data_IF_227852163867
#
_entry.id   IF_227852163867
#
_cell.length_a   1.000
_cell.length_b   1.000
_cell.length_c   1.000
_cell.angle_alpha   90.00
_cell.angle_beta   90.00
_cell.angle_gamma   90.00
#
_symmetry.space_group_name_H-M   'P 1'
#
loop_
_entity.id
_entity.type
_entity.pdbx_description
1 polymer ?
#
# COMPACT_ATOMS: atom_id res chain seq x y z
N UNK A 1 42.52 -0.04 7.63
CA UNK A 1 42.47 0.75 9.08
C UNK A 1 40.97 1.27 9.00
N UNK A 2 40.24 0.22 9.98
CA UNK A 2 39.06 0.21 10.33
C UNK A 2 39.03 1.18 10.84
N UNK A 3 37.66 1.96 11.06
CA UNK A 3 37.25 3.42 11.91
C UNK A 3 36.71 2.64 13.25
N UNK A 4 37.07 2.88 14.92
CA UNK A 4 37.08 2.27 15.55
C UNK A 4 35.10 2.93 16.11
N UNK A 5 34.52 1.73 16.09
CA UNK A 5 33.18 1.76 15.95
C UNK A 5 32.92 2.20 18.05
N UNK A 6 32.18 3.17 17.45
CA UNK A 6 31.41 4.06 19.53
C UNK A 6 29.99 3.31 19.64
N UNK A 7 30.10 2.62 20.65
CA UNK A 7 28.62 2.47 21.53
C UNK A 7 27.75 3.82 21.80
N UNK A 8 27.10 4.60 21.49
CA UNK A 8 26.25 5.59 22.27
C UNK A 8 25.25 5.08 23.64
N UNK A 9 25.50 4.68 24.24
CA UNK A 9 24.90 4.11 25.21
C UNK A 9 25.44 3.97 26.33
N UNK A 10 25.26 4.65 27.84
CA UNK A 10 25.77 4.69 28.94
C UNK A 10 25.07 3.21 29.61
N UNK A 11 26.21 2.51 29.59
CA UNK A 11 25.73 0.83 30.80
C UNK A 11 26.23 1.09 31.87
N UNK A 12 26.40 0.25 32.80
CA UNK A 12 26.55 0.33 33.72
C UNK A 12 27.96 -0.25 33.82
N UNK A 13 28.65 -0.08 35.02
CA UNK A 13 30.44 -0.39 34.77
C UNK A 13 30.08 -1.98 34.53
N UNK A 14 29.52 -2.63 35.53
CA UNK A 14 29.70 -3.93 35.47
C UNK A 14 28.97 -4.87 34.33
N UNK A 15 28.42 -4.03 33.21
CA UNK A 15 28.03 -4.62 32.37
C UNK A 15 29.25 -4.19 31.03
N UNK A 16 29.93 -2.78 31.44
CA UNK A 16 30.82 -2.58 30.43
C UNK A 16 32.03 -3.27 30.89
N UNK A 17 32.52 -4.22 31.99
CA UNK A 17 33.05 -4.91 31.97
C UNK A 17 32.94 -6.17 31.62
N UNK A 18 31.43 -7.04 31.71
CA UNK A 18 31.49 -8.01 31.13
C UNK A 18 31.61 -8.04 29.70
N UNK A 19 31.17 -7.28 28.83
CA UNK A 19 30.88 -6.85 27.96
C UNK A 19 32.53 -6.97 27.00
N UNK A 20 33.57 -6.04 27.77
CA UNK A 20 34.73 -6.02 27.66
C UNK A 20 35.70 -7.02 27.75
N UNK A 21 35.37 -8.13 28.27
CA UNK A 21 35.87 -9.36 28.79
C UNK A 21 35.45 -10.53 27.42
N UNK A 22 33.77 -10.66 26.81
CA UNK A 22 33.77 -11.25 26.44
C UNK A 22 34.41 -10.67 24.64
N UNK A 23 34.50 -9.75 24.24
CA UNK A 23 34.94 -8.81 22.91
C UNK A 23 36.58 -9.27 23.26
N UNK A 24 36.99 -8.99 24.28
CA UNK A 24 38.89 -9.63 24.18
C UNK A 24 39.08 -10.49 24.44
N UNK A 25 37.96 -11.71 24.64
CA UNK A 25 38.04 -13.28 24.43
C UNK A 25 38.05 -13.74 22.64
N UNK A 26 36.85 -12.62 22.03
CA UNK A 26 37.10 -12.75 20.59
C UNK A 26 38.03 -12.10 19.77
N UNK A 27 38.68 -11.87 20.35
CA UNK A 27 40.56 -10.90 19.79
C UNK A 27 40.20 -9.77 19.45
N UNK A 28 39.04 -8.84 19.78
CA UNK A 28 39.17 -7.44 19.89
C UNK A 28 39.69 -6.37 21.18
N UNK A 29 40.50 -5.37 20.77
CA UNK A 29 40.95 -4.62 21.64
C UNK A 29 39.96 -3.61 21.85
N UNK A 30 39.56 -3.76 23.47
CA UNK A 30 38.85 -2.76 24.14
C UNK A 30 39.13 -2.20 25.10
N UNK A 31 38.55 -0.76 24.53
CA UNK A 31 39.04 0.38 25.81
C UNK A 31 37.69 0.99 26.31
N UNK A 32 37.71 0.98 27.82
CA UNK A 32 36.29 1.47 28.31
C UNK A 32 37.04 2.85 28.93
N UNK A 33 35.88 4.03 28.18
CA UNK A 33 36.33 5.27 28.89
C UNK A 33 34.93 5.63 30.32
N UNK A 34 35.32 5.60 31.08
CA UNK A 34 34.72 6.50 31.73
C UNK A 34 34.03 7.64 31.75
N UNK A 35 32.67 8.14 31.36
CA UNK A 35 32.75 9.59 31.49
C UNK A 35 32.02 10.31 32.96
N UNK A 36 33.33 10.90 33.51
CA UNK A 36 32.89 11.89 34.68
C UNK A 36 32.20 12.87 34.13
N UNK A 37 30.75 12.86 35.06
CA UNK A 37 30.20 13.96 34.97
C UNK A 37 30.88 15.27 35.64
N UNK A 38 30.96 16.48 34.12
CA UNK A 38 31.39 17.72 34.64
C UNK A 38 31.52 18.31 33.32
N UNK A 39 30.59 18.65 33.31
CA UNK A 39 30.14 19.40 31.78
C UNK A 39 29.90 20.92 32.69
N UNK A 40 30.35 21.69 32.47
CA UNK A 40 30.29 23.28 32.37
C UNK A 40 29.70 23.91 31.27
N UNK A 41 28.34 24.42 32.25
CA UNK A 41 27.49 24.98 30.81
C UNK A 41 28.03 25.88 30.16
N UNK A 42 27.82 25.94 28.37
CA UNK A 42 28.79 26.46 27.39
C UNK A 42 27.62 28.25 27.52
N UNK A 43 28.11 28.86 27.24
CA UNK A 43 27.33 30.91 27.31
C UNK A 43 26.38 30.37 26.13
N UNK A 44 24.83 30.66 26.50
CA UNK A 44 24.23 30.78 25.75
C UNK A 44 24.17 31.86 24.45
N UNK A 45 23.76 31.54 23.33
CA UNK A 45 23.97 32.29 21.91
C UNK A 45 22.85 33.52 21.95
N UNK A 46 22.94 34.64 22.17
CA UNK A 46 22.27 35.84 21.97
C UNK A 46 21.47 35.34 20.47
N UNK A 47 20.63 34.79 20.58
CA UNK A 47 19.80 35.08 19.23
C UNK A 47 18.72 36.15 18.79
N UNK A 48 19.30 36.81 17.69
CA UNK A 48 18.61 38.25 17.48
C UNK A 48 17.32 38.20 17.34
N UNK A 49 16.34 39.15 17.75
CA UNK A 49 14.65 38.94 17.81
C UNK A 49 14.44 39.46 16.31
N UNK A 50 13.87 38.27 15.79
CA UNK A 50 12.61 38.76 14.86
C UNK A 50 12.16 37.45 13.86
N UNK A 51 11.05 37.38 14.16
CA UNK A 51 9.83 36.74 12.58
C UNK A 51 8.79 35.70 13.74
N UNK A 52 8.13 36.57 13.66
CA UNK A 52 6.11 35.60 14.01
C UNK A 52 6.38 34.24 13.13
N UNK A 53 6.51 32.76 14.06
CA UNK A 53 5.86 31.94 13.56
C UNK A 53 5.04 32.02 13.25
N UNK A 54 4.39 31.75 11.50
CA UNK A 54 3.20 31.61 10.90
C UNK A 54 2.45 30.10 11.72
N UNK A 55 1.38 30.03 12.56
CA UNK A 55 1.08 28.88 13.33
C UNK A 55 0.52 27.91 12.52
N UNK A 56 1.33 27.06 12.42
CA UNK A 56 0.66 25.40 11.53
C UNK A 56 0.39 25.12 12.94
N UNK A 57 -0.96 24.47 12.89
CA UNK A 57 -1.53 24.01 14.31
C UNK A 57 -0.65 22.79 14.95
N UNK A 58 0.47 23.35 16.01
CA UNK A 58 0.83 22.21 16.30
C UNK A 58 0.34 21.35 16.87
N UNK A 59 0.38 19.68 16.97
CA UNK A 59 -0.64 18.44 17.13
C UNK A 59 0.09 18.62 19.24
N UNK A 60 -0.97 17.87 19.51
CA UNK A 60 -0.40 18.37 21.06
C UNK A 60 0.48 17.51 21.37
N UNK A 61 1.58 17.77 22.67
CA UNK A 61 2.79 17.56 22.38
C UNK A 61 2.85 16.09 23.39
N UNK A 62 1.65 15.15 23.72
CA UNK A 62 1.26 13.72 24.12
C UNK A 62 1.05 12.91 23.38
N UNK A 63 0.84 12.92 22.25
CA UNK A 63 0.57 11.74 20.98
C UNK A 63 1.96 10.97 19.93
N UNK A 64 1.72 10.09 20.22
CA UNK A 64 2.97 9.46 19.89
C UNK A 64 2.66 9.47 18.27
N UNK A 65 2.99 9.79 17.60
CA UNK A 65 3.45 10.05 16.09
C UNK A 65 3.86 9.09 15.79
N UNK A 66 3.94 7.82 14.39
CA UNK A 66 4.79 7.32 13.68
C UNK A 66 4.50 7.69 12.49
N UNK A 67 5.75 7.86 12.19
CA UNK A 67 5.93 7.67 10.47
C UNK A 67 6.41 7.16 9.53
N UNK A 68 5.53 6.84 8.61
CA UNK A 68 6.89 5.55 7.49
C UNK A 68 7.45 6.50 6.97
N UNK A 69 8.76 5.06 6.20
CA UNK A 69 9.75 5.83 5.41
C UNK A 69 9.89 4.66 4.10
N UNK A 70 10.58 5.18 3.47
CA UNK A 70 11.11 3.95 2.57
C UNK A 70 12.54 4.30 2.04
N UNK A 71 12.98 3.68 1.96
CA UNK A 71 14.29 3.50 1.55
C UNK A 71 14.80 3.26 0.01
N UNK A 72 13.70 2.17 -0.68
CA UNK A 72 14.16 1.83 -2.09
C UNK A 72 14.77 3.30 -2.58
N UNK A 73 15.78 2.41 -3.52
CA UNK A 73 16.09 2.51 -4.59
C UNK A 73 15.82 2.23 -6.44
N UNK A 74 16.15 3.40 -6.89
CA UNK A 74 15.41 2.80 -8.60
C UNK A 74 16.01 2.81 -9.34
N UNK A 75 17.87 2.48 -8.85
CA UNK A 75 18.88 1.75 -9.98
C UNK A 75 18.37 0.16 -9.45
N UNK A 76 18.32 -0.25 -8.13
CA UNK A 76 17.97 -1.56 -7.74
C UNK A 76 16.47 -1.88 -7.88
N UNK A 77 15.95 -0.90 -8.05
CA UNK A 77 14.55 -1.79 -8.48
C UNK A 77 14.64 -1.97 -10.40
N UNK A 78 15.35 -1.41 -11.02
CA UNK A 78 15.47 -1.19 -12.43
C UNK A 78 16.36 -2.56 -12.55
N UNK A 79 17.48 -2.59 -12.21
CA UNK A 79 17.86 -4.11 -12.26
C UNK A 79 17.23 -5.18 -12.03
N UNK A 80 16.35 -5.13 -11.04
CA UNK A 80 15.30 -6.57 -10.73
C UNK A 80 14.60 -6.51 -12.05
N UNK A 81 13.98 -5.68 -12.42
CA UNK A 81 12.95 -5.41 -12.77
C UNK A 81 13.34 -5.61 -14.66
N UNK A 82 14.73 -5.63 -14.95
CA UNK A 82 15.13 -5.67 -16.43
C UNK A 82 15.89 -7.41 -16.53
N UNK A 83 16.05 -7.86 -15.08
CA UNK A 83 16.56 -9.19 -14.91
C UNK A 83 15.29 -9.89 -15.11
N UNK A 84 14.31 -9.21 -14.41
CA UNK A 84 12.91 -10.04 -14.52
C UNK A 84 12.11 -10.13 -16.21
N UNK A 85 12.47 -8.95 -16.42
CA UNK A 85 11.87 -8.84 -18.23
C UNK A 85 12.45 -9.91 -19.13
N UNK A 86 14.12 -9.74 -18.93
CA UNK A 86 14.38 -10.75 -19.91
C UNK A 86 14.29 -11.74 -19.32
N UNK A 87 14.21 -12.56 -18.43
CA UNK A 87 13.35 -14.07 -18.02
C UNK A 87 11.67 -14.33 -18.56
N UNK A 88 11.08 -12.95 -18.10
CA UNK A 88 9.45 -13.06 -18.78
C UNK A 88 9.66 -13.26 -20.34
N UNK A 89 10.54 -12.93 -21.15
CA UNK A 89 10.60 -12.50 -22.58
C UNK A 89 10.98 -14.17 -22.90
N UNK A 90 12.03 -14.73 -22.31
CA UNK A 90 12.86 -16.09 -22.96
C UNK A 90 11.76 -17.20 -22.64
N UNK A 91 10.78 -17.16 -21.47
CA UNK A 91 9.81 -18.26 -20.51
C UNK A 91 8.35 -17.48 -21.49
N UNK A 92 8.41 -17.04 -22.05
CA UNK A 92 6.99 -16.97 -23.22
C UNK A 92 5.75 -16.37 -22.20
N UNK A 93 6.37 -15.40 -21.21
CA UNK A 93 5.55 -14.53 -20.35
C UNK A 93 5.71 -15.62 -19.01
N UNK A 94 5.91 -16.69 -18.82
CA UNK A 94 5.47 -17.52 -17.48
C UNK A 94 6.54 -17.18 -16.96
N UNK A 95 7.18 -15.96 -16.58
CA UNK A 95 8.11 -15.95 -15.29
C UNK A 95 7.43 -14.32 -14.93
N UNK A 96 6.62 -13.93 -15.64
CA UNK A 96 5.86 -12.71 -14.61
C UNK A 96 5.31 -13.32 -13.48
N UNK A 97 4.95 -13.90 -13.13
CA UNK A 97 4.59 -14.43 -11.73
C UNK A 97 5.93 -14.13 -10.67
N UNK A 98 6.90 -14.90 -11.05
CA UNK A 98 7.72 -14.50 -9.83
C UNK A 98 8.44 -12.97 -10.07
N UNK A 99 8.25 -12.82 -11.58
CA UNK A 99 8.81 -10.88 -11.12
C UNK A 99 8.05 -10.25 -10.40
N UNK A 100 6.68 -10.44 -10.52
CA UNK A 100 5.72 -9.99 -9.68
C UNK A 100 6.10 -10.06 -7.88
N UNK A 101 6.36 -10.99 -7.58
CA UNK A 101 6.97 -11.68 -6.19
C UNK A 101 8.07 -11.00 -6.23
N UNK A 102 9.09 -10.69 -7.17
CA UNK A 102 10.59 -10.25 -6.72
C UNK A 102 10.02 -8.47 -6.33
N UNK A 103 9.27 -8.03 -7.46
CA UNK A 103 9.15 -6.83 -7.02
C UNK A 103 8.83 -5.95 -5.63
N UNK A 104 7.48 -6.82 -5.42
CA UNK A 104 6.54 -6.90 -4.11
C UNK A 104 7.58 -7.02 -2.57
N UNK A 105 8.47 -8.33 -3.07
CA UNK A 105 9.41 -8.48 -1.58
C UNK A 105 10.73 -7.30 -1.82
N UNK A 106 11.26 -6.58 -2.80
CA UNK A 106 11.50 -5.74 -2.34
C UNK A 106 11.54 -4.32 -1.81
N UNK A 107 9.85 -4.24 -2.29
CA UNK A 107 9.37 -2.71 -2.22
C UNK A 107 9.03 -2.82 -0.78
N UNK A 108 8.36 -3.95 -0.38
CA UNK A 108 7.96 -4.25 1.25
C UNK A 108 8.74 -4.35 2.05
N UNK A 109 10.02 -4.97 1.80
CA UNK A 109 12.06 -4.58 2.20
C UNK A 109 12.13 -3.31 2.72
N UNK A 110 11.99 -2.25 1.69
CA UNK A 110 12.69 -1.25 1.65
C UNK A 110 11.28 -0.40 2.21
N UNK A 111 9.80 -0.34 2.66
CA UNK A 111 9.17 0.17 3.43
C UNK A 111 9.20 -0.04 5.03
N UNK A 112 9.21 1.23 5.46
CA UNK A 112 9.25 0.99 7.18
C UNK A 112 8.28 1.69 7.93
N UNK A 113 8.08 1.50 8.66
CA UNK A 113 6.92 2.35 9.33
C UNK A 113 7.76 1.82 11.05
N UNK A 114 7.25 2.97 11.82
CA UNK A 114 8.09 2.86 13.61
C UNK A 114 9.50 2.25 13.31
N UNK A 115 10.38 2.61 12.32
CA UNK A 115 11.51 1.65 12.18
C UNK A 115 11.52 0.70 12.21
N UNK A 116 10.64 0.11 11.98
CA UNK A 116 11.06 -1.56 11.40
C UNK A 116 10.19 -2.23 10.14
N UNK A 117 10.91 -2.85 9.26
CA UNK A 117 10.68 -3.22 7.76
C UNK A 117 9.46 -3.86 7.72
N UNK A 118 8.62 -3.64 6.60
CA UNK A 118 7.45 -4.74 5.71
C UNK A 118 8.50 -5.97 5.43
N UNK A 119 7.21 -6.92 5.44
CA UNK A 119 8.11 -8.20 4.91
C UNK A 119 6.81 -8.71 3.77
N UNK A 120 7.37 -9.19 2.86
CA UNK A 120 6.20 -10.27 2.02
C UNK A 120 6.35 -11.87 1.58
N UNK A 121 5.59 -12.33 1.95
CA UNK A 121 5.07 -13.81 2.14
C UNK A 121 5.06 -14.53 1.03
N UNK A 122 4.55 -13.87 0.14
CA UNK A 122 3.77 -14.29 -1.19
C UNK A 122 4.53 -15.22 -2.12
N UNK A 123 4.53 -16.33 -2.65
CA UNK A 123 5.02 -17.18 -3.62
C UNK A 123 4.42 -16.73 -5.01
N UNK A 124 5.64 -17.57 -5.79
CA UNK A 124 5.28 -17.00 -7.64
C UNK A 124 4.16 -18.31 -7.81
N UNK A 125 4.52 -19.44 -7.17
CA UNK A 125 3.49 -20.47 -7.92
C UNK A 125 2.06 -20.47 -7.40
N UNK A 126 1.97 -19.74 -6.08
CA UNK A 126 0.64 -19.44 -5.94
C UNK A 126 0.13 -18.59 -7.05
N UNK A 127 0.64 -17.63 -7.18
CA UNK A 127 0.16 -16.07 -7.76
C UNK A 127 0.05 -17.21 -9.43
N UNK A 128 0.89 -18.37 -10.12
CA UNK A 128 0.77 -19.11 -10.81
C UNK A 128 -0.74 -19.72 -10.91
N UNK A 129 -0.50 -20.75 -9.80
CA UNK A 129 -1.39 -21.58 -9.81
C UNK A 129 -3.44 -21.13 -9.67
N UNK A 130 -3.48 -19.39 -9.14
CA UNK A 130 -4.14 -18.97 -9.32
C UNK A 130 -4.65 -18.62 -11.10
N UNK A 131 -3.56 -17.96 -11.67
CA UNK A 131 -3.55 -17.84 -13.19
C UNK A 131 -3.95 -18.58 -13.74
N UNK A 132 -3.31 -19.65 -14.02
CA UNK A 132 -3.67 -21.07 -14.48
C UNK A 132 -5.09 -21.50 -14.18
N UNK A 133 -5.87 -21.29 -12.91
CA UNK A 133 -7.00 -21.92 -12.77
C UNK A 133 -8.23 -20.82 -13.99
N UNK A 134 -7.96 -19.42 -13.52
CA UNK A 134 -8.50 -18.18 -14.35
C UNK A 134 -8.44 -18.63 -15.83
N UNK A 135 -7.46 -19.16 -16.17
CA UNK A 135 -6.90 -19.10 -17.45
C UNK A 135 -7.48 -20.08 -18.10
N UNK A 136 -7.58 -21.30 -17.67
CA UNK A 136 -8.71 -22.39 -17.99
C UNK A 136 -10.04 -22.43 -18.19
N UNK A 137 -10.39 -21.77 -17.07
CA UNK A 137 -11.86 -20.99 -17.34
C UNK A 137 -12.37 -19.87 -18.15
N UNK A 138 -11.45 -19.00 -18.38
CA UNK A 138 -11.58 -17.87 -19.64
C UNK A 138 -11.19 -18.31 -20.94
N UNK A 139 -10.13 -19.88 -21.15
CA UNK A 139 -9.90 -20.43 -22.26
C UNK A 139 -11.65 -21.17 -22.83
N UNK A 140 -12.13 -21.67 -21.71
CA UNK A 140 -13.51 -22.64 -21.78
C UNK A 140 -14.47 -21.56 -22.84
N UNK A 141 -14.63 -20.45 -22.11
CA UNK A 141 -15.37 -19.39 -22.39
C UNK A 141 -15.32 -19.26 -23.87
N UNK A 142 -13.76 -18.75 -24.52
CA UNK A 142 -13.49 -18.42 -25.71
C UNK A 142 -14.10 -19.66 -26.31
N UNK A 143 -13.59 -20.57 -26.35
CA UNK A 143 -13.91 -21.81 -27.13
C UNK A 143 -15.90 -22.28 -27.58
N UNK A 144 -16.63 -22.00 -25.96
CA UNK A 144 -17.62 -21.86 -26.09
C UNK A 144 -18.32 -20.76 -27.32
N UNK A 145 -17.87 -19.88 -26.31
CA UNK A 145 -18.59 -18.48 -27.34
C UNK A 145 -17.67 -18.86 -29.16
N UNK A 146 -16.68 -19.11 -29.38
CA UNK A 146 -16.09 -19.09 -30.71
C UNK A 146 -17.19 -20.44 -31.27
N UNK A 147 -17.52 -21.28 -30.75
CA UNK A 147 -18.15 -22.37 -31.32
C UNK A 147 -19.53 -21.96 -31.27
N UNK A 148 -20.50 -20.80 -30.93
CA UNK A 148 -21.83 -20.82 -31.15
C UNK A 148 -21.46 -19.30 -31.92
N UNK A 149 -20.49 -18.94 -32.03
CA UNK A 149 -20.62 -18.06 -33.22
C UNK A 149 -20.32 -18.49 -34.62
N UNK A 150 -19.45 -19.76 -34.57
CA UNK A 150 -19.52 -20.05 -36.07
C UNK A 150 -20.55 -21.47 -36.25
N UNK A 151 -21.06 -21.76 -35.28
CA UNK A 151 -21.82 -23.23 -36.02
C UNK A 151 -23.07 -22.83 -35.88
N UNK A 152 -23.78 -21.84 -34.71
CA UNK A 152 -24.87 -21.59 -34.26
C UNK A 152 -25.31 -20.23 -35.03
N UNK A 153 -24.85 -19.25 -34.77
CA UNK A 153 -24.67 -17.90 -35.56
C UNK A 153 -24.26 -16.66 -35.07
N UNK A 154 -24.28 -15.90 -35.33
CA UNK A 154 -23.59 -14.37 -35.33
C UNK A 154 -24.29 -13.67 -33.67
N UNK A 155 -25.72 -13.96 -33.87
CA UNK A 155 -26.88 -13.27 -33.24
C UNK A 155 -26.78 -13.71 -31.60
N UNK A 156 -26.65 -15.30 -31.74
CA UNK A 156 -26.46 -16.19 -30.57
C UNK A 156 -25.26 -16.23 -29.95
N UNK A 157 -24.30 -15.93 -30.82
CA UNK A 157 -22.69 -15.48 -29.90
C UNK A 157 -22.61 -14.36 -29.44
N UNK A 158 -23.29 -12.75 -29.91
CA UNK A 158 -23.03 -11.76 -29.82
C UNK A 158 -24.15 -11.91 -28.06
N UNK A 159 -25.00 -12.72 -28.05
CA UNK A 159 -26.03 -13.05 -27.10
C UNK A 159 -25.06 -13.65 -26.10
N UNK A 160 -24.09 -14.90 -25.90
CA UNK A 160 -23.53 -15.73 -25.43
C UNK A 160 -22.80 -14.55 -24.86
N UNK A 161 -21.90 -13.70 -25.61
CA UNK A 161 -20.74 -12.62 -25.43
C UNK A 161 -20.96 -11.92 -24.01
N UNK A 162 -22.90 -11.17 -24.05
CA UNK A 162 -23.50 -10.46 -23.58
C UNK A 162 -23.47 -10.69 -22.10
N UNK A 163 -24.03 -11.72 -21.91
CA UNK A 163 -24.70 -12.86 -20.71
C UNK A 163 -22.59 -13.12 -19.93
N UNK A 164 -22.22 -13.26 -20.73
CA UNK A 164 -20.48 -13.57 -20.26
C UNK A 164 -20.41 -12.31 -19.27
N UNK A 165 -19.97 -11.30 -20.67
CA UNK A 165 -19.64 -10.04 -20.44
C UNK A 165 -20.54 -9.29 -18.56
N UNK A 166 -21.86 -9.86 -18.66
CA UNK A 166 -22.74 -9.38 -17.16
C UNK A 166 -22.12 -10.44 -16.22
N UNK A 167 -21.73 -11.55 -16.99
CA UNK A 167 -20.98 -12.32 -15.44
C UNK A 167 -19.51 -12.25 -14.91
N UNK A 168 -19.00 -11.73 -15.76
CA UNK A 168 -17.19 -11.33 -15.46
C UNK A 168 -17.88 -9.98 -14.07
N UNK A 169 -18.61 -9.11 -14.91
CA UNK A 169 -18.69 -8.07 -14.02
C UNK A 169 -19.37 -8.42 -12.73
N UNK A 170 -20.33 -9.30 -12.70
CA UNK A 170 -20.56 -9.83 -11.59
C UNK A 170 -19.51 -10.62 -10.40
N UNK A 171 -18.68 -11.36 -11.07
CA UNK A 171 -17.55 -11.82 -10.36
C UNK A 171 -16.61 -11.01 -10.10
N UNK A 172 -15.89 -9.86 -10.91
CA UNK A 172 -14.95 -8.60 -10.34
C UNK A 172 -15.18 -8.28 -9.31
N UNK A 173 -16.21 -8.34 -7.91
CA UNK A 173 -15.55 -7.97 -7.28
C UNK A 173 -15.28 -9.05 -5.93
N UNK A 174 -15.65 -10.45 -6.27
CA UNK A 174 -15.29 -11.59 -5.81
C UNK A 174 -13.56 -11.71 -6.11
N UNK A 175 -13.23 -11.58 -6.87
CA UNK A 175 -12.13 -11.77 -7.34
C UNK A 175 -10.98 -10.35 -6.99
N UNK A 176 -11.30 -9.11 -6.68
CA UNK A 176 -11.23 -8.35 -5.86
C UNK A 176 -10.71 -8.55 -4.52
N UNK A 177 -11.70 -9.43 -4.41
CA UNK A 177 -11.47 -9.72 -2.18
C UNK A 177 -10.58 -10.84 -2.48
N UNK A 178 -10.92 -11.83 -3.24
CA UNK A 178 -9.71 -12.91 -3.01
C UNK A 178 -8.24 -12.14 -3.22
N UNK A 179 -8.20 -11.12 -4.46
CA UNK A 179 -7.45 -10.83 -4.65
C UNK A 179 -6.61 -9.83 -3.09
N UNK A 180 -7.11 -9.44 -2.65
CA UNK A 180 -6.82 -7.93 -1.64
C UNK A 180 -6.81 -9.10 0.14
N UNK A 181 -7.35 -10.30 -0.32
CA UNK A 181 -7.29 -11.15 0.86
C UNK A 181 -6.00 -11.68 1.09
N UNK A 182 -5.50 -12.25 -0.38
CA UNK A 182 -4.35 -13.15 -0.17
C UNK A 182 -3.11 -11.52 -0.35
N UNK A 183 -3.15 -10.53 -0.78
CA UNK A 183 -2.04 -9.54 -0.59
C UNK A 183 -1.68 -9.61 0.74
N UNK A 184 -2.73 -9.19 1.79
CA UNK A 184 -2.79 -8.62 3.15
C UNK A 184 -2.08 -9.97 3.83
N UNK A 185 -2.96 -11.28 3.73
CA UNK A 185 -2.64 -12.33 4.32
C UNK A 185 -0.43 -13.09 4.20
N UNK A 186 -0.56 -12.11 2.69
CA UNK A 186 0.87 -12.78 3.06
C UNK A 186 1.80 -11.11 2.88
N UNK A 187 1.41 -10.17 3.38
CA UNK A 187 2.20 -9.08 4.49
C UNK A 187 2.13 -8.72 5.59
N UNK A 188 3.32 -8.50 6.47
CA UNK A 188 3.66 -8.78 7.68
C UNK A 188 4.26 -7.89 8.27
N UNK A 189 4.22 -6.87 9.26
CA UNK A 189 5.10 -5.76 9.81
C UNK A 189 5.41 -6.49 11.03
N UNK A 190 6.49 -6.50 12.01
CA UNK A 190 7.03 -7.20 13.34
C UNK A 190 6.47 -8.87 13.23
N UNK A 191 6.82 -9.25 12.30
CA UNK A 191 6.00 -10.85 12.42
C UNK A 191 4.86 -11.27 12.31
N UNK A 192 4.47 -9.74 12.62
CA UNK A 192 2.42 -10.18 12.74
C UNK A 192 1.88 -10.02 11.29
N UNK A 193 0.80 -10.73 10.60
CA UNK A 193 0.50 -10.76 8.96
C UNK A 193 -0.72 -9.65 9.22
N UNK A 194 -1.36 -9.11 8.48
CA UNK A 194 -1.86 -7.98 8.25
C UNK A 194 -3.63 -9.54 7.54
N UNK A 195 -5.22 -9.10 7.53
CA UNK A 195 -5.82 -10.14 7.26
C UNK A 195 -6.83 -9.28 6.29
N UNK A 196 -7.76 -9.95 5.69
CA UNK A 196 -8.90 -9.32 4.93
C UNK A 196 -9.94 -10.40 5.17
N UNK A 197 -10.82 -9.75 6.36
CA UNK A 197 -12.35 -10.84 6.50
C UNK A 197 -13.56 -10.44 5.75
N UNK A 198 -13.73 -9.01 4.76
CA UNK A 198 -14.18 -9.38 4.22
C UNK A 198 -15.09 -10.33 2.93
N UNK A 199 -16.72 -10.59 2.55
CA UNK A 199 -16.84 -11.49 2.11
C UNK A 199 -17.25 -10.54 0.31
N UNK A 200 -17.17 -11.50 -0.54
CA UNK A 200 -17.73 -11.07 -1.97
C UNK A 200 -18.95 -11.00 -2.24
N UNK A 201 -19.65 -10.82 -1.15
CA UNK A 201 -21.36 -10.47 -1.50
C UNK A 201 -21.14 -9.35 -0.90
N UNK A 202 -20.64 -9.13 0.09
CA UNK A 202 -20.66 -7.20 0.79
C UNK A 202 -20.05 -6.68 -0.41
N UNK A 203 -18.92 -7.22 -1.09
CA UNK A 203 -18.19 -6.38 -2.34
C UNK A 203 -19.03 -5.97 -3.62
N UNK A 204 -19.91 -6.93 -3.97
CA UNK A 204 -21.11 -6.98 -4.68
C UNK A 204 -22.27 -6.51 -4.49
N UNK A 205 -22.32 -6.26 -3.43
CA UNK A 205 -23.45 -5.12 -2.87
C UNK A 205 -23.10 -3.83 -3.47
N UNK A 206 -22.02 -3.57 -2.71
CA UNK A 206 -21.17 -1.93 -2.96
C UNK A 206 -21.14 -1.63 -4.10
N UNK A 207 -20.53 -2.73 -5.00
CA UNK A 207 -20.33 -2.25 -6.58
C UNK A 207 -20.95 -2.55 -7.50
N UNK A 208 -22.25 -3.16 -7.20
CA UNK A 208 -23.70 -3.24 -7.59
C UNK A 208 -24.57 -2.58 -7.44
N UNK A 209 -25.00 -1.45 -6.47
CA UNK A 209 -25.15 -0.29 -6.01
C UNK A 209 -24.57 0.83 -6.98
N UNK A 210 -22.82 1.07 -7.03
CA UNK A 210 -22.10 2.17 -7.77
C UNK A 210 -22.47 2.08 -9.33
N UNK A 211 -22.31 0.84 -9.99
CA UNK A 211 -22.33 0.29 -11.34
C UNK A 211 -24.16 0.80 -11.68
N UNK A 212 -24.87 0.46 -10.94
CA UNK A 212 -26.09 1.08 -11.08
C UNK A 212 -26.53 2.34 -11.04
N UNK A 213 -26.05 2.98 -10.31
CA UNK A 213 -26.42 4.37 -9.14
C UNK A 213 -25.37 5.55 -9.63
N UNK A 214 -24.49 5.08 -10.29
CA UNK A 214 -23.41 6.14 -10.69
C UNK A 214 -23.43 6.73 -12.45
N UNK A 215 -24.15 5.93 -13.19
CA UNK A 215 -24.74 6.04 -14.66
C UNK A 215 -26.13 6.85 -14.07
N UNK A 216 -26.91 6.33 -13.22
CA UNK A 216 -28.56 6.72 -13.50
C UNK A 216 -28.40 8.06 -13.10
N UNK A 217 -27.53 8.34 -12.04
CA UNK A 217 -26.97 10.16 -11.28
C UNK A 217 -26.30 10.62 -12.29
N UNK A 218 -25.91 10.44 -13.47
CA UNK A 218 -25.14 10.96 -14.12
C UNK A 218 -23.88 11.01 -13.79
N UNK A 219 -23.38 10.28 -12.72
CA UNK A 219 -22.10 10.56 -12.10
C UNK A 219 -22.27 11.17 -10.86
N UNK A 220 -23.13 11.73 -10.08
CA UNK A 220 -23.59 12.85 -9.03
C UNK A 220 -23.39 11.43 -7.90
N UNK A 221 -23.71 10.17 -7.84
CA UNK A 221 -23.74 9.38 -6.66
C UNK A 221 -22.07 8.84 -6.23
N UNK A 222 -20.91 8.90 -7.46
CA UNK A 222 -19.33 8.75 -7.34
C UNK A 222 -19.04 8.55 -5.93
N UNK A 223 -19.50 10.09 -5.55
CA UNK A 223 -18.53 10.20 -4.08
C UNK A 223 -18.80 9.21 -3.09
N UNK A 224 -20.44 9.24 -3.45
CA UNK A 224 -20.85 8.15 -2.42
C UNK A 224 -20.33 6.73 -2.50
N UNK A 225 -20.67 6.07 -3.80
CA UNK A 225 -19.81 4.80 -4.24
C UNK A 225 -18.26 5.16 -3.76
N UNK A 226 -17.58 6.10 -3.94
CA UNK A 226 -15.95 6.05 -3.47
C UNK A 226 -15.97 5.75 -2.31
N UNK A 227 -17.03 6.48 -1.42
CA UNK A 227 -16.67 6.37 -0.24
C UNK A 227 -17.20 5.17 0.72
N UNK A 228 -18.24 4.43 0.19
CA UNK A 228 -18.41 2.88 0.55
C UNK A 228 -17.60 1.95 0.35
N UNK A 229 -16.62 2.01 -0.95
CA UNK A 229 -15.91 1.46 -1.51
C UNK A 229 -14.54 1.53 -0.47
N UNK A 230 -14.21 2.61 -0.03
CA UNK A 230 -13.21 2.42 0.92
C UNK A 230 -13.68 2.48 1.90
N UNK A 231 -14.15 2.20 2.62
CA UNK A 231 -15.14 1.87 3.97
C UNK A 231 -14.94 0.58 4.10
N UNK A 232 -15.89 -0.70 2.63
CA UNK A 232 -15.39 -1.73 2.63
C UNK A 232 -14.64 -2.24 2.59
N UNK A 233 -13.29 -1.65 2.40
CA UNK A 233 -12.01 -2.42 2.21
C UNK A 233 -11.28 -1.95 3.33
N UNK A 234 -11.55 -0.77 4.46
CA UNK A 234 -10.78 -0.62 5.44
C UNK A 234 -11.16 -1.45 6.47
N UNK A 235 -12.68 -1.24 6.88
CA UNK A 235 -12.95 -2.13 7.80
C UNK A 235 -13.53 -3.50 7.87
N UNK A 236 -12.84 -4.05 6.72
CA UNK A 236 -12.40 -5.55 6.80
C UNK A 236 -11.02 -5.83 6.85
N UNK A 237 -10.45 -4.80 6.70
CA UNK A 237 -8.71 -5.06 6.63
C UNK A 237 -8.21 -4.87 8.31
N UNK A 238 -7.32 -6.12 8.89
CA UNK A 238 -6.68 -6.25 9.60
C UNK A 238 -5.32 -6.25 10.06
N UNK A 239 -4.96 -5.72 11.54
CA UNK A 239 -3.42 -6.04 11.60
C UNK A 239 -3.20 -6.67 13.28
N UNK A 240 -3.11 -8.20 12.96
CA UNK A 240 -3.53 -9.17 13.59
C UNK A 240 -4.46 -9.38 14.55
N UNK A 241 -5.28 -9.14 15.49
CA UNK A 241 -6.70 -8.58 16.01
C UNK A 241 -7.17 -7.29 16.06
N UNK A 242 -6.35 -6.44 15.97
CA UNK A 242 -6.61 -4.74 15.40
C UNK A 242 -7.37 -4.59 14.12
N UNK A 243 -8.54 -4.36 14.31
CA UNK A 243 -9.43 -3.90 13.00
C UNK A 243 -9.18 -2.41 12.56
N UNK A 244 -9.05 -2.11 11.51
CA UNK A 244 -8.89 -0.70 10.97
C UNK A 244 -10.39 -0.37 10.46
N UNK A 245 -10.38 0.96 11.12
CA UNK A 245 -11.78 1.76 11.00
C UNK A 245 -11.83 3.23 10.09
N UNK A 246 -12.98 3.00 9.64
CA UNK A 246 -13.60 4.14 8.48
C UNK A 246 -14.37 5.27 8.92
N UNK A 247 -14.31 5.86 9.28
CA UNK A 247 -15.48 6.97 9.71
C UNK A 247 -15.81 8.10 8.76
N UNK A 248 -15.54 7.82 7.11
CA UNK A 248 -16.09 9.02 6.24
C UNK A 248 -17.13 8.63 5.44
N UNK A 249 -18.07 9.85 5.38
CA UNK A 249 -18.98 9.99 4.80
C UNK A 249 -19.26 10.20 3.34
N UNK A 250 -20.03 9.78 2.29
CA UNK A 250 -19.83 10.55 0.88
C UNK A 250 -20.55 11.63 1.30
N UNK A 251 -21.39 12.02 1.45
CA UNK A 251 -22.20 13.39 1.63
C UNK A 251 -21.15 14.41 2.04
N UNK A 252 -19.94 14.80 3.03
CA UNK A 252 -19.26 15.41 3.19
C UNK A 252 -18.03 15.60 2.19
N UNK A 253 -17.56 14.95 1.49
CA UNK A 253 -17.18 14.77 -0.23
C UNK A 253 -17.81 15.57 -1.38
N UNK A 254 -19.09 15.64 -1.52
CA UNK A 254 -20.34 15.95 -2.65
C UNK A 254 -20.33 17.62 -3.07
N UNK A 255 -19.76 18.41 -2.01
CA UNK A 255 -19.56 19.32 -2.50
C UNK A 255 -17.96 19.41 -3.08
N UNK A 256 -17.32 18.99 -2.82
CA UNK A 256 -16.37 19.04 -3.56
C UNK A 256 -15.95 18.29 -4.70
N UNK A 257 -17.09 17.22 -5.23
CA UNK A 257 -17.13 16.72 -6.30
C UNK A 257 -17.52 17.38 -7.41
N UNK A 258 -18.50 17.97 -6.73
CA UNK A 258 -19.47 19.17 -7.91
C UNK A 258 -18.22 20.29 -8.28
N UNK A 259 -17.93 20.97 -7.46
CA UNK A 259 -16.91 21.85 -7.63
C UNK A 259 -16.13 20.72 -8.76
N UNK A 260 -15.15 19.95 -8.56
CA UNK A 260 -14.28 19.12 -9.72
C UNK A 260 -15.08 19.17 -10.91
N UNK A 261 -16.27 18.51 -10.91
CA UNK A 261 -17.10 18.16 -12.11
C UNK A 261 -17.23 19.83 -13.36
N UNK A 262 -17.16 21.15 -12.58
CA UNK A 262 -17.35 21.82 -12.98
C UNK A 262 -16.14 22.36 -13.42
N UNK A 263 -14.75 22.95 -12.55
CA UNK A 263 -13.39 23.28 -12.65
C UNK A 263 -12.39 22.21 -13.57
N UNK A 264 -12.64 21.48 -13.51
CA UNK A 264 -11.77 19.98 -14.72
C UNK A 264 -11.94 20.31 -15.88
N UNK A 265 -13.25 20.99 -16.62
CA UNK A 265 -12.95 20.99 -17.89
C UNK A 265 -12.87 22.40 -17.95
N UNK A 266 -12.82 23.66 -17.21
CA UNK A 266 -12.18 24.73 -17.11
C UNK A 266 -10.97 25.03 -16.99
N UNK A 267 -10.06 24.07 -16.11
CA UNK A 267 -8.79 23.92 -15.74
C UNK A 267 -8.07 23.11 -16.86
N UNK A 268 -8.59 22.14 -18.04
CA UNK A 268 -8.08 21.71 -19.06
C UNK A 268 -7.63 20.20 -17.95
N UNK A 269 -8.44 20.05 -17.25
CA UNK A 269 -8.09 18.57 -16.36
C UNK A 269 -6.82 19.07 -15.12
N UNK A 270 -6.57 20.37 -15.13
CA UNK A 270 -5.53 20.62 -14.40
C UNK A 270 -6.12 20.77 -12.32
N UNK A 271 -7.12 20.57 -12.50
CA UNK A 271 -7.91 20.28 -11.25
C UNK A 271 -8.10 19.36 -10.37
N UNK A 272 -7.77 18.76 -11.13
CA UNK A 272 -7.55 16.93 -10.70
C UNK A 272 -6.94 16.44 -9.76
N UNK A 273 -5.55 17.12 -10.06
CA UNK A 273 -5.06 16.91 -9.00
C UNK A 273 -5.19 17.59 -7.53
N UNK A 274 -5.64 18.72 -7.40
CA UNK A 274 -6.14 19.42 -6.50
C UNK A 274 -7.21 17.97 -5.48
N UNK A 275 -8.39 18.06 -6.48
CA UNK A 275 -9.01 17.43 -6.08
C UNK A 275 -8.76 15.84 -5.61
N UNK A 276 -7.99 15.32 -6.35
CA UNK A 276 -7.08 14.14 -6.11
C UNK A 276 -6.53 14.14 -4.66
N UNK A 277 -5.84 15.04 -4.40
CA UNK A 277 -5.41 15.58 -3.07
C UNK A 277 -5.98 15.56 -2.07
N UNK A 278 -7.32 16.29 -2.33
CA UNK A 278 -8.00 16.60 -1.70
C UNK A 278 -9.06 15.15 -1.17
N UNK A 279 -9.05 14.28 -2.02
CA UNK A 279 -9.80 13.00 -1.82
C UNK A 279 -8.97 11.69 -1.33
N UNK A 280 -7.62 11.91 -1.19
CA UNK A 280 -6.57 11.35 -0.82
C UNK A 280 -6.48 11.61 1.10
N UNK A 281 -5.90 12.70 1.15
CA UNK A 281 -6.28 13.45 2.56
C UNK A 281 -7.48 13.39 3.40
N UNK A 282 -9.12 13.11 2.73
CA UNK A 282 -9.92 12.87 3.01
C UNK A 282 -9.94 11.32 4.02
N UNK A 283 -9.87 10.68 2.93
CA UNK A 283 -9.68 9.47 2.79
C UNK A 283 -8.73 8.81 4.69
N UNK A 284 -7.85 9.60 4.60
CA UNK A 284 -6.45 8.92 5.19
C UNK A 284 -6.75 9.36 6.47
N UNK A 285 -7.77 10.44 6.44
CA UNK A 285 -7.80 11.91 8.24
C UNK A 285 -9.20 10.44 8.52
N UNK A 286 -10.19 9.82 7.54
CA UNK A 286 -10.85 9.43 8.80
C UNK A 286 -10.98 7.77 8.45
N UNK A 287 -9.23 7.47 8.19
CA UNK A 287 -8.75 6.03 8.37
C UNK A 287 -8.31 5.94 9.96
N UNK A 288 -8.73 4.95 10.72
CA UNK A 288 -8.20 4.39 12.16
C UNK A 288 -8.04 3.04 12.41
N UNK A 289 -6.68 3.49 13.26
CA UNK A 289 -6.45 1.72 13.61
C UNK A 289 -6.22 1.86 15.34
N UNK A 290 -7.02 1.05 16.06
CA UNK A 290 -6.71 1.30 17.16
C UNK A 290 -7.14 2.33 17.92
N UNK A 291 -6.39 3.12 18.78
CA UNK A 291 -6.71 4.46 18.44
C UNK A 291 -6.43 5.34 18.18
N UNK A 292 -5.60 5.36 16.87
CA UNK A 292 -4.67 6.13 16.29
C UNK A 292 -5.36 6.39 14.72
N UNK A 293 -4.95 7.69 14.38
CA UNK A 293 -5.96 8.46 13.02
C UNK A 293 -4.67 8.35 12.06
N UNK A 294 -4.86 8.30 10.94
CA UNK A 294 -3.56 8.35 9.73
C UNK A 294 -3.88 9.98 9.01
N UNK A 295 -3.09 10.23 9.44
CA UNK A 295 -2.35 11.69 8.73
C UNK A 295 -1.92 11.48 7.39
N UNK A 296 -2.37 12.38 6.40
CA UNK A 296 -1.68 12.41 5.16
C UNK A 296 -2.11 14.15 4.27
N UNK A 297 -1.09 14.80 5.23
CA UNK A 297 -0.93 16.54 4.52
C UNK A 297 -0.59 17.05 3.63
N UNK A 298 -1.20 16.18 2.41
CA UNK A 298 -0.81 16.33 0.89
C UNK A 298 -1.36 17.91 0.21
N UNK A 299 -0.83 18.86 -0.37
CA UNK A 299 -1.13 20.02 -0.68
C UNK A 299 -1.31 19.30 -2.40
N UNK A 300 -2.43 20.04 -3.21
CA UNK A 300 -2.33 19.69 -4.59
C UNK A 300 -1.74 19.79 -6.11
N UNK A 301 -0.91 21.16 -5.48
CA UNK A 301 0.91 21.27 -5.83
C UNK A 301 1.69 20.07 -5.79
N UNK A 302 1.99 19.16 -4.25
CA UNK A 302 3.01 18.55 -4.43
C UNK A 302 2.29 17.35 -4.96
N UNK A 303 0.99 16.90 -5.32
CA UNK A 303 0.59 16.08 -6.08
C UNK A 303 0.81 16.18 -7.73
N UNK A 304 0.26 16.82 -8.01
CA UNK A 304 0.80 18.20 -9.35
C UNK A 304 2.38 17.56 -9.54
N UNK A 305 3.03 17.88 -8.74
CA UNK A 305 4.83 18.08 -9.46
C UNK A 305 4.61 16.53 -8.95
N UNK A 306 4.59 15.77 -8.19
CA UNK A 306 5.10 14.34 -8.29
C UNK A 306 4.52 13.77 -9.79
N UNK A 307 3.28 13.90 -10.22
CA UNK A 307 2.42 13.31 -11.34
C UNK A 307 3.22 14.11 -12.57
N UNK A 308 3.60 15.10 -12.67
CA UNK A 308 4.45 16.25 -13.97
C UNK A 308 5.48 15.64 -13.94
N UNK A 309 6.52 15.19 -12.91
CA UNK A 309 7.42 14.61 -12.82
C UNK A 309 7.47 13.36 -13.10
N UNK A 310 6.87 12.42 -12.93
CA UNK A 310 6.48 10.98 -13.12
C UNK A 310 6.35 10.79 -14.91
N UNK A 311 5.24 11.79 -15.51
CA UNK A 311 5.08 11.49 -16.93
C UNK A 311 6.23 12.10 -17.75
N UNK A 312 7.05 12.77 -17.04
CA UNK A 312 7.98 13.30 -18.01
C UNK A 312 9.30 12.72 -18.06
N UNK A 313 9.87 11.57 -16.70
CA UNK A 313 10.43 11.06 -16.69
C UNK A 313 9.93 9.51 -17.36
N UNK A 314 8.92 9.30 -18.03
CA UNK A 314 7.91 7.92 -18.19
C UNK A 314 8.20 8.96 -19.76
N UNK A 315 8.33 9.65 -20.59
CA UNK A 315 8.28 10.45 -21.40
C UNK A 315 9.39 10.79 -21.83
N UNK A 316 10.46 11.01 -21.62
CA UNK A 316 12.19 10.94 -21.90
C UNK A 316 12.93 9.75 -21.81
N UNK A 317 12.11 8.83 -21.10
CA UNK A 317 13.08 7.69 -20.91
C UNK A 317 12.45 6.69 -21.80
N UNK A 318 11.11 6.84 -22.66
CA UNK A 318 10.34 5.65 -23.23
C UNK A 318 9.93 4.50 -22.53
N UNK A 319 9.19 4.98 -20.80
CA UNK A 319 9.26 3.65 -20.27
C UNK A 319 10.15 3.26 -19.32
N UNK A 320 11.32 3.43 -19.76
CA UNK A 320 12.49 2.58 -18.88
C UNK A 320 12.46 3.14 -17.67
N UNK A 321 12.64 4.72 -17.25
CA UNK A 321 12.40 5.13 -15.91
C UNK A 321 11.25 4.68 -15.63
N UNK A 322 9.99 3.73 -15.57
CA UNK A 322 8.96 3.51 -14.95
C UNK A 322 9.36 2.82 -13.27
N UNK A 323 10.89 2.13 -13.03
CA UNK A 323 11.51 1.79 -11.73
C UNK A 323 11.72 3.30 -10.85
N UNK A 324 11.80 4.07 -11.48
CA UNK A 324 12.18 5.22 -10.64
C UNK A 324 10.83 5.96 -10.33
N UNK A 325 9.78 6.10 -11.30
CA UNK A 325 8.53 6.27 -11.00
C UNK A 325 7.82 5.79 -10.11
N UNK A 326 8.27 4.23 -9.34
CA UNK A 326 7.31 3.48 -8.64
C UNK A 326 8.21 4.16 -7.36
N UNK A 327 9.74 3.77 -7.23
CA UNK A 327 10.06 4.38 -5.80
C UNK A 327 9.65 5.98 -5.55
N UNK A 328 9.97 7.14 -6.40
CA UNK A 328 9.28 8.16 -6.05
C UNK A 328 8.25 8.22 -5.80
N UNK A 329 6.68 7.43 -6.30
CA UNK A 329 5.80 7.37 -5.42
C UNK A 329 5.78 6.94 -4.03
N UNK A 330 6.33 5.50 -3.53
CA UNK A 330 6.40 5.50 -2.49
C UNK A 330 7.16 6.45 -1.63
N UNK A 331 7.67 6.60 -1.21
CA UNK A 331 8.63 7.76 -1.44
C UNK A 331 7.94 8.99 -0.45
N UNK A 332 7.13 9.65 -1.88
CA UNK A 332 6.10 9.96 -1.46
C UNK A 332 4.98 9.95 -0.68
N UNK A 333 4.36 8.37 -0.34
CA UNK A 333 3.50 8.20 0.08
C UNK A 333 4.03 8.50 1.97
N UNK A 334 5.18 7.80 2.06
CA UNK A 334 6.37 7.45 3.04
C UNK A 334 6.73 8.14 3.89
N UNK A 335 6.92 9.35 3.01
CA UNK A 335 7.08 11.27 3.57
C UNK A 335 6.56 11.69 4.25
N UNK A 336 4.82 11.51 3.70
CA UNK A 336 3.65 11.94 4.09
C UNK A 336 2.66 11.67 5.01
N UNK A 337 2.86 10.22 5.35
CA UNK A 337 1.70 9.29 5.50
C UNK A 337 2.11 9.34 7.37
N UNK A 338 1.28 9.85 8.39
CA UNK A 338 1.47 9.64 9.85
C UNK A 338 0.57 8.98 9.98
N UNK A 339 1.20 8.18 11.56
CA UNK A 339 -0.23 7.73 12.23
C UNK A 339 0.25 8.01 13.28
N UNK A 340 -1.20 8.91 14.09
CA UNK A 340 -0.93 9.65 15.18
C UNK A 340 -1.89 9.60 16.26
N UNK A 341 -1.65 9.47 17.70
CA UNK A 341 -2.33 8.68 18.51
C UNK A 341 -1.99 7.77 19.61
N UNK A 342 -2.39 7.24 20.22
CA UNK A 342 -2.46 6.03 21.20
C UNK A 342 -2.96 4.63 20.68
N UNK A 343 -1.99 3.85 20.04
CA UNK A 343 -1.62 2.84 19.61
C UNK A 343 -0.57 2.05 20.24
N UNK A 344 -1.31 0.87 20.97
CA UNK A 344 0.10 0.08 21.23
C UNK A 344 0.26 -0.94 20.94
N UNK A 345 1.37 -0.69 19.98
CA UNK A 345 1.36 -1.25 19.05
C UNK A 345 2.69 -3.34 19.07
N UNK A 346 2.92 -2.86 20.53
CA UNK A 346 3.35 -3.76 21.24
C UNK A 346 2.67 -5.08 21.50
N UNK A 347 1.31 -4.76 22.17
CA UNK A 347 0.31 -5.12 22.28
C UNK A 347 -0.74 -6.23 21.51
N UNK A 348 -0.52 -5.46 20.58
CA UNK A 348 -1.06 -6.09 18.99
C UNK A 348 -0.67 -7.73 18.96
N UNK A 349 -1.51 -8.89 18.95
CA UNK A 349 -1.16 -10.06 18.77
C UNK A 349 -1.63 -10.73 17.55
N UNK A 350 -0.71 -11.72 16.95
CA UNK A 350 -1.12 -12.83 15.70
C UNK A 350 -2.42 -13.50 16.48
N UNK A 351 -3.88 -13.13 15.86
CA UNK A 351 -5.00 -14.27 16.15
C UNK A 351 -4.74 -15.25 15.26
N UNK A 352 -4.13 -16.25 15.93
CA UNK A 352 -4.59 -17.77 15.89
C UNK A 352 -5.75 -18.31 15.24
N UNK A 353 -6.30 -17.85 13.80
CA UNK A 353 -7.01 -18.35 14.04
C UNK A 353 -7.03 -20.06 13.57
N UNK A 354 -7.62 -20.75 14.02
CA UNK A 354 -8.12 -22.26 13.26
C UNK A 354 -8.74 -22.18 12.25
N UNK A 355 -8.03 -21.92 11.04
CA UNK A 355 -8.84 -22.52 10.39
C UNK A 355 -9.03 -24.20 10.03
N UNK A 356 -10.19 -24.64 10.53
CA UNK A 356 -10.10 -25.55 10.31
C UNK A 356 -10.60 -25.94 8.81
N UNK A 357 -9.01 -27.50 8.39
CA UNK A 357 -8.89 -27.11 6.66
C UNK A 357 -9.34 -27.39 5.92
N UNK A 358 -11.03 -27.12 6.53
CA UNK A 358 -12.52 -27.33 5.09
C UNK A 358 -12.56 -26.53 4.91
N UNK A 359 -12.52 -25.45 5.43
CA UNK A 359 -12.69 -23.83 4.83
C UNK A 359 -11.57 -23.30 3.87
N UNK A 360 -10.53 -23.97 3.48
CA UNK A 360 -9.32 -23.44 3.08
C UNK A 360 -9.84 -24.04 1.28
N UNK A 361 -9.80 -25.20 0.81
CA UNK A 361 -10.14 -25.81 -0.20
C UNK A 361 -10.75 -25.30 -1.15
N UNK A 362 -12.28 -24.83 -0.33
CA UNK A 362 -12.91 -23.89 -1.27
C UNK A 362 -12.62 -22.26 -1.64
N UNK A 363 -12.31 -21.78 -0.56
CA UNK A 363 -11.60 -20.60 -0.98
C UNK A 363 -10.37 -19.97 -1.46
N UNK A 364 -9.20 -21.06 -1.92
CA UNK A 364 -8.34 -21.35 -2.68
C UNK A 364 -9.12 -20.92 -4.14
N UNK A 365 -10.08 -21.84 -4.51
CA UNK A 365 -10.59 -21.20 -6.08
C UNK A 365 -10.39 -20.01 -7.04
N UNK A 366 -10.93 -19.11 -5.48
CA UNK A 366 -11.10 -17.62 -6.07
C UNK A 366 -9.86 -16.89 -5.76
N UNK A 367 -8.70 -17.06 -5.17
CA UNK A 367 -7.04 -16.26 -4.99
C UNK A 367 -6.89 -16.01 -6.66
N UNK A 368 -7.17 -14.92 -7.42
CA UNK A 368 -7.23 -14.83 -8.37
C UNK A 368 -6.29 -13.29 -8.26
N UNK A 369 -4.94 -13.28 -8.22
CA UNK A 369 -4.16 -11.99 -8.07
C UNK A 369 -4.72 -11.02 -9.59
N UNK A 370 -5.93 -9.74 -9.50
CA UNK A 370 -6.11 -8.46 -9.98
C UNK A 370 -5.07 -7.82 -9.50
N UNK A 371 -4.30 -7.31 -10.23
CA UNK A 371 -3.29 -5.89 -10.29
C UNK A 371 -4.07 -5.33 -10.89
N UNK A 372 -4.66 -4.29 -10.11
CA UNK A 372 -5.13 -2.83 -10.10
C UNK A 372 -3.48 -2.05 -9.94
N UNK A 373 -3.41 -1.65 -11.15
CA UNK A 373 -1.80 -1.23 -11.30
C UNK A 373 -1.71 0.56 -10.65
#
# INVERSE_FOLDING_TARGET
QGLPWRFDKTISDEQATTASNYLRGVGFSVDIQSVKNGVEPLPEPVIPDQAEPTTTPSLPENESSYRMGFQGNGRTLFGITFVNLIKTIFTLGFYRFWAKTNVRQYLWSQTLFAGDRFSYHGTAKELLRGAVRFGLFFLLFVAVNGYVYLEIGWKEGELVGNIFTILIMIWIPFLMVGAWRYRLSRSAWRGIRFSFRGQGRQALSVYFKGYLLVPLTLGLFWPYFKIEREKFWRENSWFGDVQMRFSGKGKDFLKKFILAVFLTPLTLGFYLFWFSADLSRYIWSHTHIGGATFHFPIRGRDYLNLKLANFFIILFTLGIGYSWVVVRNRKFIADHLTLAGNIELNRVVQEMKDTGAFGEEGMDIMDVPIDSG
#
